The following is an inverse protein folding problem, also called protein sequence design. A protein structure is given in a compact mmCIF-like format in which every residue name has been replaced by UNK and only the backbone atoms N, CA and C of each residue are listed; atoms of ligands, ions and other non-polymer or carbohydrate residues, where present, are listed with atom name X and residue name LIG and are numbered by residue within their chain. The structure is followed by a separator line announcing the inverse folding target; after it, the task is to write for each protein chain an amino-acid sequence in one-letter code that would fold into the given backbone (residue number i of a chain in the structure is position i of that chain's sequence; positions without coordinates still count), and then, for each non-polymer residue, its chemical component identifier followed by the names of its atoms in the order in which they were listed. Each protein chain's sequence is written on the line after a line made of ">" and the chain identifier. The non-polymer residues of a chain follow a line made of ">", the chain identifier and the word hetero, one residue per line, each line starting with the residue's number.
data_IF_895662062544
#
_entry.id   IF_895662062544
#
_cell.length_a   1.000
_cell.length_b   1.000
_cell.length_c   1.000
_cell.angle_alpha   90.00
_cell.angle_beta   90.00
_cell.angle_gamma   90.00
#
_symmetry.space_group_name_H-M   'P 1'
#
loop_
_entity.id
_entity.type
_entity.pdbx_description
1 polymer ?
#
# COMPACT_ATOMS: atom_id res chain seq x y z
N UNK A 1 -6.61 -4.15 44.39
CA UNK A 1 -7.22 -4.80 43.45
C UNK A 1 -7.30 -4.01 42.02
N UNK A 2 -5.62 -4.16 41.04
CA UNK A 2 -5.46 -3.74 40.12
C UNK A 2 -6.12 -4.13 38.91
N UNK A 3 -6.81 -3.72 38.22
CA UNK A 3 -7.86 -3.99 37.03
C UNK A 3 -6.90 -3.97 35.80
N UNK A 4 -5.99 -5.21 35.35
CA UNK A 4 -5.06 -4.89 34.14
C UNK A 4 -6.42 -4.59 33.08
N UNK A 5 -6.11 -3.23 32.50
CA UNK A 5 -6.76 -3.15 31.37
C UNK A 5 -6.06 -4.12 30.52
N UNK A 6 -6.21 -4.91 29.86
CA UNK A 6 -6.20 -5.46 28.23
C UNK A 6 -6.43 -4.79 27.11
N UNK A 7 -5.53 -3.69 26.74
CA UNK A 7 -6.11 -3.38 25.79
C UNK A 7 -6.18 -3.96 24.78
N UNK A 8 -7.79 -3.84 24.47
CA UNK A 8 -8.06 -4.58 23.17
C UNK A 8 -7.10 -3.64 22.02
N UNK A 9 -6.21 -4.35 21.77
CA UNK A 9 -5.37 -4.31 20.41
C UNK A 9 -6.58 -4.59 18.99
N UNK A 10 -7.41 -3.76 19.27
CA UNK A 10 -8.38 -4.93 17.99
C UNK A 10 -6.87 -4.13 16.47
N UNK A 11 -6.46 -5.50 15.60
CA UNK A 11 -5.29 -4.44 14.93
C UNK A 11 -6.26 -3.92 13.81
N UNK A 12 -5.68 -2.45 14.70
CA UNK A 12 -5.84 -1.27 13.36
C UNK A 12 -5.77 -1.68 11.39
N UNK A 13 -4.89 -2.60 11.55
CA UNK A 13 -4.44 -3.17 10.50
C UNK A 13 -5.45 -3.94 8.87
N UNK A 14 -6.73 -3.70 9.74
CA UNK A 14 -7.73 -4.70 8.74
C UNK A 14 -8.30 -3.07 7.65
N UNK A 15 -8.22 -1.86 8.13
CA UNK A 15 -8.25 -0.89 7.38
C UNK A 15 -7.47 -0.09 6.95
N UNK A 16 -6.70 -0.49 5.95
CA UNK A 16 -6.37 0.81 4.74
C UNK A 16 -6.84 1.18 4.48
N UNK A 17 -6.67 2.47 4.88
CA UNK A 17 -7.83 3.53 4.50
C UNK A 17 -8.50 4.25 5.29
N UNK A 18 -8.86 3.67 6.59
CA UNK A 18 -9.59 4.14 7.92
C UNK A 18 -9.00 4.16 8.77
N UNK A 19 -7.77 4.25 9.14
CA UNK A 19 -7.25 4.71 10.75
C UNK A 19 -6.91 5.87 10.79
N UNK A 20 -7.69 6.91 10.08
CA UNK A 20 -7.28 7.93 10.00
C UNK A 20 -8.96 8.93 9.81
N UNK A 21 -9.77 7.86 9.56
CA UNK A 21 -11.69 8.05 9.46
C UNK A 21 -11.81 8.42 10.81
N UNK A 22 -12.88 9.68 10.57
CA UNK A 22 -13.45 10.41 11.62
C UNK A 22 -14.77 10.00 11.77
N UNK A 23 -15.44 8.87 12.63
CA UNK A 23 -16.92 8.44 12.95
C UNK A 23 -17.72 9.86 13.04
N UNK A 24 -18.74 10.40 12.12
CA UNK A 24 -19.57 11.70 12.49
C UNK A 24 -21.11 11.41 12.63
N UNK A 25 -21.08 9.63 12.82
CA UNK A 25 -22.68 9.42 13.00
C UNK A 25 -22.38 7.75 13.75
N UNK A 26 -22.79 7.88 15.02
CA UNK A 26 -23.66 6.60 15.38
C UNK A 26 -24.75 6.54 15.70
N UNK A 27 -25.26 5.29 15.24
CA UNK A 27 -26.79 5.09 15.57
C UNK A 27 -27.06 4.65 17.21
N UNK A 28 -28.23 4.49 17.57
CA UNK A 28 -28.30 3.40 18.74
C UNK A 28 -28.08 1.93 18.75
N UNK A 29 -27.98 1.55 17.65
CA UNK A 29 -28.04 0.12 17.86
C UNK A 29 -26.38 -0.30 17.16
N UNK A 30 -25.49 1.05 17.24
CA UNK A 30 -23.97 1.13 16.91
C UNK A 30 -23.43 1.06 15.56
N UNK A 31 -24.48 0.87 14.60
CA UNK A 31 -24.28 1.46 13.36
C UNK A 31 -23.17 2.90 12.68
N UNK A 32 -22.23 2.55 12.16
CA UNK A 32 -21.57 3.71 12.26
C UNK A 32 -21.33 4.54 10.89
N UNK A 33 -21.10 6.20 10.73
CA UNK A 33 -20.56 6.44 9.35
C UNK A 33 -19.51 7.34 9.42
N UNK A 34 -18.82 6.92 8.93
CA UNK A 34 -17.17 7.56 8.37
C UNK A 34 -16.85 8.13 7.45
N UNK A 35 -15.65 9.19 7.75
CA UNK A 35 -15.51 10.19 6.70
C UNK A 35 -14.16 9.97 7.16
N UNK A 36 -13.47 10.06 5.78
CA UNK A 36 -11.71 10.62 5.91
C UNK A 36 -11.57 11.02 5.02
N UNK A 37 -10.77 12.53 5.14
CA UNK A 37 -10.11 13.09 4.33
C UNK A 37 -8.27 13.17 4.02
N UNK A 38 -7.74 13.14 3.15
CA UNK A 38 -6.28 13.64 3.01
C UNK A 38 -6.49 15.15 2.29
N UNK A 39 -5.68 16.26 2.55
CA UNK A 39 -5.39 17.38 1.92
C UNK A 39 -4.03 17.24 2.24
N UNK A 40 -2.93 17.02 0.79
CA UNK A 40 -1.33 17.68 1.34
C UNK A 40 -1.12 18.12 0.23
N UNK A 41 -0.33 18.70 0.25
CA UNK A 41 0.95 19.66 -0.31
C UNK A 41 2.13 19.16 -0.44
N UNK A 42 3.38 19.50 -1.64
CA UNK A 42 4.72 19.11 -1.26
C UNK A 42 5.25 20.14 -2.40
N UNK A 43 5.97 20.46 -2.59
CA UNK A 43 7.76 21.20 -3.07
C UNK A 43 8.21 19.89 -2.91
N UNK A 44 9.07 19.65 -4.67
CA UNK A 44 9.97 18.66 -4.98
C UNK A 44 10.13 18.99 -6.31
N UNK A 45 11.61 18.75 -6.44
CA UNK A 45 12.02 18.97 -8.11
C UNK A 45 12.31 17.44 -8.20
N UNK A 46 11.43 15.90 -7.98
CA UNK A 46 11.19 15.02 -8.78
C UNK A 46 10.90 14.97 -10.12
N UNK A 47 11.53 14.79 -10.88
CA UNK A 47 11.56 14.35 -12.26
C UNK A 47 11.43 15.78 -13.39
N UNK A 48 11.51 16.78 -12.37
CA UNK A 48 11.54 18.18 -12.97
C UNK A 48 12.94 18.87 -12.66
N UNK A 49 13.27 19.52 -13.97
CA UNK A 49 14.75 20.53 -13.61
C UNK A 49 14.57 21.36 -12.58
N UNK A 50 12.95 22.03 -12.38
CA UNK A 50 13.21 23.13 -11.75
C UNK A 50 11.77 22.36 -10.47
N UNK A 51 11.70 23.07 -9.36
CA UNK A 51 10.72 22.65 -8.04
C UNK A 51 9.41 22.88 -8.56
N UNK A 52 8.69 21.98 -8.33
CA UNK A 52 7.73 22.11 -8.49
C UNK A 52 6.38 22.02 -7.31
N UNK A 53 5.23 22.20 -7.39
CA UNK A 53 4.02 21.83 -6.57
C UNK A 53 3.17 20.76 -6.68
N UNK A 54 3.43 19.34 -5.76
CA UNK A 54 2.44 18.83 -6.45
C UNK A 54 1.53 19.15 -5.19
N UNK A 55 -0.02 18.47 -5.26
CA UNK A 55 -1.33 18.07 -4.41
C UNK A 55 -1.73 16.78 -4.18
N UNK A 56 -1.57 15.83 -2.93
CA UNK A 56 -2.54 14.86 -3.02
C UNK A 56 -3.44 14.93 -1.91
N UNK A 57 -4.78 14.79 -2.70
CA UNK A 57 -6.14 15.07 -1.92
C UNK A 57 -6.51 13.91 -2.25
N UNK A 58 -7.27 13.23 -0.77
CA UNK A 58 -8.52 12.17 -0.98
C UNK A 58 -9.43 12.47 -0.16
N UNK A 59 -10.59 11.85 -0.79
CA UNK A 59 -11.94 11.81 0.26
C UNK A 59 -12.50 10.40 0.24
N UNK A 60 -13.11 9.85 1.58
CA UNK A 60 -13.46 8.72 1.71
C UNK A 60 -14.60 8.46 2.31
N UNK A 61 -15.80 7.48 2.19
CA UNK A 61 -17.23 7.76 3.35
C UNK A 61 -17.13 6.14 2.92
N UNK A 62 -17.37 5.56 4.30
CA UNK A 62 -17.77 4.22 4.42
C UNK A 62 -18.61 4.33 6.15
N UNK A 63 -18.62 3.25 6.63
CA UNK A 63 -18.90 2.68 7.77
C UNK A 63 -19.17 1.23 8.27
N UNK A 64 -20.47 1.04 9.33
CA UNK A 64 -20.55 -0.49 9.74
C UNK A 64 -22.32 0.01 9.83
N UNK A 65 -23.17 -1.22 9.17
CA UNK A 65 -24.65 -1.65 9.83
C UNK A 65 -24.34 -2.93 10.33
N UNK A 66 -24.95 -2.42 12.36
CA UNK A 66 -24.98 -3.73 12.69
C UNK A 66 -26.15 -4.66 12.54
N UNK A 67 -26.30 -5.70 11.89
CA UNK A 67 -27.14 -6.95 11.97
C UNK A 67 -27.12 -7.37 13.05
N UNK A 68 -26.30 -7.97 14.10
CA UNK A 68 -26.71 -9.05 15.69
C UNK A 68 -25.06 -8.70 15.96
N UNK A 69 -25.06 -8.83 17.30
CA UNK A 69 -24.17 -8.79 18.35
C UNK A 69 -22.20 -9.59 17.74
N UNK A 70 -22.78 -9.82 16.32
CA UNK A 70 -21.67 -10.61 16.15
C UNK A 70 -21.13 -10.76 14.17
N UNK A 71 -22.08 -10.15 13.70
CA UNK A 71 -21.91 -9.75 12.21
C UNK A 71 -22.74 -8.07 12.05
N UNK A 72 -21.73 -7.32 11.51
CA UNK A 72 -21.93 -6.19 10.53
C UNK A 72 -21.74 -6.38 9.03
N UNK A 73 -22.13 -5.58 7.96
CA UNK A 73 -22.42 -5.02 7.19
C UNK A 73 -21.63 -4.10 7.00
N UNK A 74 -20.08 -4.37 6.32
CA UNK A 74 -19.30 -2.46 6.43
C UNK A 74 -18.72 -2.72 4.82
N UNK A 75 -18.57 -1.21 4.68
CA UNK A 75 -18.15 -0.88 3.21
C UNK A 75 -17.73 0.36 3.15
N UNK A 76 -16.44 0.72 1.95
CA UNK A 76 -15.65 1.36 1.91
C UNK A 76 -15.63 2.24 0.74
N UNK A 77 -15.44 3.29 0.35
CA UNK A 77 -15.53 3.89 -1.11
C UNK A 77 -14.22 5.14 -0.75
N UNK A 78 -13.32 5.36 -1.04
CA UNK A 78 -12.05 6.07 -1.43
C UNK A 78 -11.63 6.49 -2.89
N UNK A 79 -11.67 7.79 -2.80
CA UNK A 79 -10.77 7.91 -4.25
C UNK A 79 -9.75 9.34 -4.13
N UNK A 80 -9.06 9.58 -4.86
CA UNK A 80 -8.05 10.61 -5.07
C UNK A 80 -8.39 11.75 -5.84
N UNK A 81 -8.63 12.92 -5.56
CA UNK A 81 -8.91 13.99 -5.88
C UNK A 81 -8.01 14.61 -7.20
N UNK A 82 -7.95 14.32 -8.09
CA UNK A 82 -6.71 14.70 -9.12
C UNK A 82 -7.10 16.31 -10.00
N UNK A 83 -8.43 17.20 -9.17
CA UNK A 83 -8.70 18.28 -9.60
C UNK A 83 -8.21 19.61 -9.10
N UNK A 84 -6.78 19.42 -8.10
CA UNK A 84 -5.67 19.87 -7.39
C UNK A 84 -4.32 19.83 -8.18
N UNK A 85 -4.54 19.00 -8.99
CA UNK A 85 -2.95 18.70 -9.66
C UNK A 85 -3.08 19.65 -11.00
N UNK A 86 -1.82 19.64 -11.32
CA UNK A 86 -1.92 21.01 -11.83
C UNK A 86 -1.67 20.30 -13.52
N UNK A 87 -1.41 18.93 -13.59
CA UNK A 87 -1.87 18.04 -14.40
C UNK A 87 -2.70 16.90 -15.09
N UNK A 88 -3.70 17.05 -13.89
CA UNK A 88 -4.85 15.98 -13.67
C UNK A 88 -6.01 16.57 -14.38
N UNK A 89 -7.19 16.28 -14.84
CA UNK A 89 -8.10 16.50 -15.72
C UNK A 89 -9.44 16.19 -15.00
N UNK A 90 -9.14 17.22 -13.47
CA UNK A 90 -10.12 17.35 -12.82
C UNK A 90 -11.29 15.69 -12.74
N UNK A 91 -10.50 14.45 -12.73
CA UNK A 91 -11.19 13.80 -12.61
C UNK A 91 -10.99 12.88 -11.03
N UNK A 92 -11.76 12.50 -10.65
CA UNK A 92 -11.61 11.10 -9.45
C UNK A 92 -11.32 9.89 -9.60
N UNK A 93 -10.21 9.24 -9.35
CA UNK A 93 -9.73 8.08 -9.43
C UNK A 93 -10.13 7.56 -8.12
N UNK A 94 -10.50 5.87 -8.45
CA UNK A 94 -11.09 5.09 -7.36
C UNK A 94 -9.88 4.67 -6.77
N UNK A 95 -9.49 4.39 -5.40
CA UNK A 95 -8.64 3.77 -4.27
C UNK A 95 -8.99 2.47 -3.75
N UNK A 96 -9.75 2.65 -3.09
CA UNK A 96 -11.07 1.46 -2.59
C UNK A 96 -12.36 1.97 -2.59
N UNK A 97 -12.89 1.17 -3.53
CA UNK A 97 -14.44 0.54 -3.53
C UNK A 97 -15.16 -1.06 -3.26
N UNK A 98 -15.11 -1.09 -2.34
CA UNK A 98 -15.76 -2.23 -1.59
C UNK A 98 -16.68 -2.24 -0.37
N UNK A 99 -17.66 -3.60 -0.44
CA UNK A 99 -18.63 -3.54 0.38
C UNK A 99 -18.25 -5.63 1.45
N UNK A 100 -18.60 -5.70 2.63
CA UNK A 100 -18.36 -6.61 3.35
C UNK A 100 -18.78 -7.47 3.95
N UNK A 101 -18.59 -8.18 5.31
CA UNK A 101 -19.20 -8.62 6.18
C UNK A 101 -18.37 -8.82 6.92
N UNK A 102 -18.12 -8.53 8.07
CA UNK A 102 -17.48 -8.56 9.39
C UNK A 102 -18.57 -9.66 10.35
N UNK A 103 -17.85 -10.95 10.60
CA UNK A 103 -18.45 -11.68 11.31
C UNK A 103 -17.21 -12.06 13.16
N UNK A 104 -16.62 -10.94 13.04
CA UNK A 104 -16.24 -10.69 14.43
C UNK A 104 -14.69 -11.60 14.62
N UNK A 105 -15.26 -12.38 15.07
CA UNK A 105 -13.93 -13.37 15.70
C UNK A 105 -13.65 -14.52 14.36
N UNK A 106 -14.99 -14.72 13.64
CA UNK A 106 -15.37 -15.52 12.90
C UNK A 106 -14.35 -14.59 11.32
N UNK A 107 -13.57 -13.80 11.46
CA UNK A 107 -13.21 -12.45 10.31
C UNK A 107 -13.84 -12.00 9.55
N UNK A 108 -13.21 -11.46 8.19
CA UNK A 108 -14.10 -10.11 7.84
C UNK A 108 -14.06 -10.86 5.97
N UNK A 109 -15.09 -10.94 5.45
CA UNK A 109 -15.14 -11.11 3.91
C UNK A 109 -15.39 -9.92 3.08
N UNK A 110 -14.81 -9.59 2.31
CA UNK A 110 -14.95 -8.42 1.34
C UNK A 110 -14.88 -8.82 -0.22
N UNK A 111 -15.44 -7.71 -0.74
CA UNK A 111 -15.83 -7.87 -1.96
C UNK A 111 -15.48 -6.66 -2.54
N UNK A 112 -14.82 -6.21 -4.04
CA UNK A 112 -14.60 -4.99 -4.59
C UNK A 112 -13.20 -4.49 -5.10
N UNK A 113 -12.46 -3.40 -4.47
CA UNK A 113 -11.18 -2.69 -4.86
C UNK A 113 -11.00 -2.68 -3.23
N UNK A 114 -10.52 -3.63 -3.03
CA UNK A 114 -10.11 -3.56 -1.24
C UNK A 114 -8.16 -3.62 -1.18
N UNK A 115 -7.71 -3.42 -0.61
CA UNK A 115 -6.40 -3.09 0.26
C UNK A 115 -6.25 -5.40 0.15
N UNK A 116 -5.72 -5.63 0.01
CA UNK A 116 -4.97 -7.11 0.39
C UNK A 116 -4.23 -7.16 0.81
N UNK A 117 -3.93 -8.67 1.86
CA UNK A 117 -3.43 -8.43 2.82
C UNK A 117 -1.82 -8.31 2.40
N UNK A 118 -1.55 -8.53 1.06
CA UNK A 118 0.24 -7.84 0.81
C UNK A 118 0.12 -6.40 1.31
N UNK A 119 -0.75 -5.73 1.88
CA UNK A 119 -0.56 -4.25 2.23
C UNK A 119 -0.18 -4.40 3.54
N UNK A 120 0.11 -5.79 4.32
CA UNK A 120 1.19 -6.00 5.85
C UNK A 120 2.26 -6.19 5.44
N UNK A 121 2.93 -6.49 3.82
CA UNK A 121 4.34 -6.71 3.64
C UNK A 121 4.45 -5.41 3.12
N UNK A 122 3.48 -4.34 2.50
CA UNK A 122 3.97 -2.94 2.10
C UNK A 122 3.99 -2.19 3.33
N UNK A 123 3.49 -2.09 4.14
CA UNK A 123 3.71 -1.76 5.85
C UNK A 123 4.90 -1.36 6.45
N UNK A 124 5.86 -1.80 5.58
CA UNK A 124 7.57 -2.30 6.52
C UNK A 124 8.14 -1.55 5.45
N UNK A 125 7.95 -1.23 4.32
CA UNK A 125 8.59 -0.38 3.43
C UNK A 125 7.56 1.35 3.30
N UNK A 126 6.82 1.56 3.13
CA UNK A 126 5.59 2.18 3.33
C UNK A 126 5.77 3.41 4.34
N UNK A 127 6.46 3.68 4.71
CA UNK A 127 6.89 4.54 6.13
C UNK A 127 7.42 5.93 5.83
N UNK A 128 7.31 6.56 4.62
CA UNK A 128 7.69 7.99 4.61
C UNK A 128 6.47 9.04 3.94
N UNK A 129 6.73 10.01 4.28
CA UNK A 129 5.64 11.11 3.80
C UNK A 129 5.56 10.84 2.24
N UNK A 130 6.38 10.91 1.77
CA UNK A 130 6.39 11.33 0.35
C UNK A 130 6.98 10.23 -0.64
N UNK A 131 7.75 9.46 0.25
CA UNK A 131 7.96 8.49 -0.81
C UNK A 131 7.61 7.02 -0.36
N UNK A 132 7.73 6.44 -2.09
CA UNK A 132 7.00 5.15 -2.08
C UNK A 132 7.55 4.00 -2.02
N UNK A 133 7.12 2.70 -1.44
CA UNK A 133 7.58 1.31 -1.40
C UNK A 133 8.07 1.37 -2.83
N UNK A 134 9.01 -0.29 -2.96
CA UNK A 134 9.12 -0.89 -3.97
C UNK A 134 8.47 -2.37 -3.93
N UNK A 135 7.34 -2.75 -4.51
CA UNK A 135 6.78 -3.59 -4.05
C UNK A 135 5.96 -3.91 -5.32
N UNK A 136 6.22 -5.06 -5.82
CA UNK A 136 5.94 -5.81 -7.08
C UNK A 136 5.82 -4.57 -8.39
N UNK A 137 6.12 -4.34 -8.84
CA UNK A 137 6.66 -3.27 -9.93
C UNK A 137 5.88 -3.56 -11.54
N UNK A 138 5.77 -4.76 -11.44
CA UNK A 138 5.24 -5.47 -12.62
C UNK A 138 3.67 -5.83 -12.86
N UNK A 139 2.88 -4.72 -11.86
CA UNK A 139 1.94 -5.43 -11.48
C UNK A 139 1.12 -4.79 -12.59
N UNK A 140 0.91 -3.69 -13.19
CA UNK A 140 0.43 -3.17 -13.95
C UNK A 140 0.87 -3.44 -15.37
N UNK A 141 1.58 -4.55 -15.60
CA UNK A 141 2.12 -5.09 -16.75
C UNK A 141 0.72 -6.24 -17.22
N UNK A 142 0.24 -6.76 -15.96
CA UNK A 142 -0.95 -7.75 -15.87
C UNK A 142 -2.46 -7.57 -15.35
N UNK A 143 -2.19 -6.51 -15.28
CA UNK A 143 -3.82 -5.89 -14.40
C UNK A 143 -4.26 -4.65 -14.20
N UNK A 144 -4.61 -3.39 -15.49
CA UNK A 144 -4.51 -2.06 -15.61
C UNK A 144 -5.25 -1.63 -14.75
N UNK A 145 -5.99 -2.43 -14.03
CA UNK A 145 -6.79 -1.98 -13.01
C UNK A 145 -5.75 -1.55 -11.67
N UNK A 146 -5.16 -2.30 -11.54
CA UNK A 146 -4.11 -2.50 -10.34
C UNK A 146 -2.85 -1.48 -10.17
N UNK A 147 -3.38 -0.39 -9.10
CA UNK A 147 -2.24 0.84 -8.96
C UNK A 147 -1.43 0.31 -8.30
N UNK A 148 -1.12 -0.47 -7.15
CA UNK A 148 -0.32 -1.37 -6.62
C UNK A 148 -0.52 -2.97 -6.75
N UNK A 149 -0.02 -3.85 -6.43
CA UNK A 149 0.12 -5.20 -6.36
C UNK A 149 -0.99 -5.75 -5.42
N UNK A 150 -1.09 -4.98 -4.15
CA UNK A 150 -2.33 -4.91 -3.29
C UNK A 150 -3.67 -4.16 -3.73
N UNK A 151 -3.67 -3.76 -4.64
CA UNK A 151 -5.28 -2.91 -5.38
C UNK A 151 -5.36 -3.24 -6.50
N UNK A 152 -6.03 -4.40 -6.74
CA UNK A 152 -6.92 -4.48 -8.12
C UNK A 152 -8.31 -4.73 -7.61
N UNK A 153 -9.31 -4.44 -8.88
CA UNK A 153 -10.56 -4.85 -9.08
C UNK A 153 -10.97 -6.20 -8.92
N UNK A 154 -11.99 -6.21 -8.67
CA UNK A 154 -12.82 -7.80 -8.24
C UNK A 154 -12.37 -8.99 -7.52
N UNK A 155 -11.95 -8.15 -6.21
CA UNK A 155 -10.64 -8.95 -4.91
C UNK A 155 -12.25 -9.79 -4.13
N UNK A 156 -12.29 -10.77 -4.20
CA UNK A 156 -12.80 -10.98 -2.92
C UNK A 156 -11.98 -11.87 -2.22
N UNK A 157 -11.93 -11.20 -0.75
CA UNK A 157 -11.20 -11.62 0.15
C UNK A 157 -11.62 -11.70 1.35
N UNK A 158 -10.80 -12.53 2.41
CA UNK A 158 -11.19 -13.35 3.83
C UNK A 158 -10.08 -12.91 4.25
N UNK A 159 -10.14 -11.99 6.16
CA UNK A 159 -9.34 -11.68 6.42
C UNK A 159 -9.70 -11.77 8.25
N UNK A 160 -8.68 -12.44 8.82
CA UNK A 160 -8.86 -12.99 10.03
C UNK A 160 -7.89 -12.42 10.90
N UNK A 161 -7.69 -12.55 12.01
CA UNK A 161 -6.22 -12.61 13.44
C UNK A 161 -6.67 -13.81 14.42
N UNK A 162 -5.86 -14.74 14.59
CA UNK A 162 -5.98 -16.13 15.86
C UNK A 162 -5.00 -15.30 16.78
N UNK A 163 -5.21 -14.93 17.36
CA UNK A 163 -4.70 -14.02 18.59
C UNK A 163 -3.19 -13.42 17.97
N UNK A 164 -2.18 -13.84 17.96
CA UNK A 164 -1.30 -12.85 17.49
C UNK A 164 -0.33 -13.46 15.97
N UNK A 165 -1.63 -14.32 15.21
CA UNK A 165 -1.27 -14.52 14.02
C UNK A 165 -2.47 -13.76 12.95
N UNK A 166 -2.06 -13.03 12.28
CA UNK A 166 -2.99 -12.26 10.86
C UNK A 166 -2.96 -13.02 9.83
N UNK A 167 -4.01 -12.95 9.27
CA UNK A 167 -3.94 -13.57 7.53
C UNK A 167 -4.81 -13.53 6.42
N UNK A 168 -4.40 -13.06 5.41
CA UNK A 168 -5.41 -12.69 4.37
C UNK A 168 -5.37 -13.52 3.69
N UNK A 169 -6.15 -14.37 2.47
CA UNK A 169 -6.52 -14.93 1.25
C UNK A 169 -7.71 -13.81 1.07
N UNK A 170 -7.07 -14.03 -1.06
CA UNK A 170 -8.17 -13.63 -1.81
C UNK A 170 -8.11 -14.04 -3.00
N UNK A 171 -9.50 -13.93 -3.79
CA UNK A 171 -8.99 -14.59 -5.57
C UNK A 171 -9.72 -12.89 -5.95
N UNK A 172 -8.97 -12.79 -7.21
CA UNK A 172 -8.99 -11.73 -7.76
C UNK A 172 -9.79 -12.52 -9.60
N UNK A 173 -10.95 -12.27 -9.11
CA UNK A 173 -12.12 -11.85 -10.29
C UNK A 173 -11.48 -11.53 -11.59
N UNK A 174 -11.75 -11.88 -12.60
CA UNK A 174 -11.56 -11.06 -13.81
C UNK A 174 -13.27 -10.24 -14.23
N UNK A 175 -13.06 -9.69 -15.10
CA UNK A 175 -14.08 -8.55 -15.19
C UNK A 175 -13.98 -7.68 -16.77
N UNK A 176 -14.75 -6.91 -17.28
CA UNK A 176 -14.57 -6.41 -18.76
C UNK A 176 -13.31 -5.94 -18.83
N UNK A 177 -12.84 -4.80 -17.58
CA UNK A 177 -11.37 -4.16 -17.90
C UNK A 177 -10.16 -5.02 -17.90
N UNK A 178 -10.32 -5.70 -16.89
CA UNK A 178 -9.10 -6.99 -16.23
C UNK A 178 -9.37 -8.28 -17.04
N UNK A 179 -8.12 -8.84 -18.00
CA UNK A 179 -8.40 -10.29 -18.24
C UNK A 179 -8.42 -11.54 -17.37
N UNK A 180 -8.36 -11.03 -15.70
CA UNK A 180 -7.68 -11.87 -15.01
C UNK A 180 -8.41 -13.63 -14.95
N UNK A 181 -7.88 -14.61 -14.96
CA UNK A 181 -8.11 -15.51 -14.93
C UNK A 181 -7.37 -16.75 -14.35
N UNK A 182 -8.44 -16.88 -12.87
CA UNK A 182 -7.93 -17.72 -11.53
C UNK A 182 -6.22 -16.90 -10.77
N UNK A 183 -6.89 -15.45 -10.58
CA UNK A 183 -5.84 -14.63 -9.91
C UNK A 183 -6.14 -15.08 -8.03
N UNK A 184 -4.78 -15.29 -7.43
CA UNK A 184 -5.17 -15.39 -5.95
C UNK A 184 -3.95 -14.52 -5.40
N UNK A 185 -4.39 -14.33 -4.27
CA UNK A 185 -2.88 -14.26 -2.68
C UNK A 185 -3.25 -14.75 -1.48
N UNK A 186 -2.10 -14.62 -0.81
CA UNK A 186 -1.70 -14.97 0.71
C UNK A 186 -1.31 -14.50 1.19
N UNK A 187 -0.95 -14.25 2.90
CA UNK A 187 -0.31 -13.29 3.42
C UNK A 187 -0.48 -14.11 4.61
N UNK A 188 0.71 -13.81 5.49
CA UNK A 188 0.59 -14.56 6.83
C UNK A 188 1.68 -13.39 7.48
N UNK A 189 1.17 -12.75 8.94
CA UNK A 189 2.07 -12.33 9.93
C UNK A 189 1.65 -12.88 11.27
N UNK A 190 2.92 -12.79 11.48
CA UNK A 190 3.42 -13.55 13.15
C UNK A 190 3.50 -12.38 13.66
N UNK A 191 3.49 -12.20 15.09
CA UNK A 191 3.92 -10.81 16.01
C UNK A 191 4.56 -11.64 17.19
N UNK A 192 4.99 -11.30 17.47
CA UNK A 192 6.30 -12.13 18.42
C UNK A 192 6.29 -11.37 19.38
N UNK A 193 5.88 -11.18 20.84
CA UNK A 193 5.70 -10.47 22.17
C UNK A 193 6.99 -10.59 22.53
N UNK A 194 7.90 -10.15 22.54
CA UNK A 194 9.75 -10.12 23.28
C UNK A 194 9.40 -9.39 24.50
N UNK A 195 8.43 -8.69 25.45
CA UNK A 195 8.19 -8.15 26.44
C UNK A 195 8.86 -7.12 26.49
N UNK A 196 9.91 -6.90 27.57
CA UNK A 196 10.92 -5.26 27.33
C UNK A 196 11.90 -5.36 26.52
N UNK A 197 11.97 -6.43 25.60
CA UNK A 197 12.80 -6.39 23.85
C UNK A 197 11.92 -5.77 22.80
N UNK A 198 10.52 -5.81 22.99
CA UNK A 198 9.50 -4.90 22.14
C UNK A 198 8.80 -6.21 21.48
N UNK A 199 8.55 -5.89 20.04
CA UNK A 199 7.30 -6.83 19.17
C UNK A 199 8.50 -7.02 17.67
N UNK A 200 9.00 -8.42 17.72
CA UNK A 200 8.92 -8.82 16.37
C UNK A 200 7.83 -9.64 15.16
N UNK A 201 7.87 -8.66 13.96
CA UNK A 201 6.70 -9.28 13.29
C UNK A 201 7.35 -9.73 11.89
N UNK A 202 7.87 -10.80 11.59
CA UNK A 202 7.58 -11.39 10.22
C UNK A 202 6.49 -11.54 9.49
N UNK A 203 6.62 -11.55 8.27
CA UNK A 203 5.16 -11.09 7.11
C UNK A 203 6.06 -12.07 6.02
N UNK A 204 4.74 -12.81 5.55
CA UNK A 204 5.25 -13.34 4.25
C UNK A 204 3.93 -13.73 3.19
N UNK A 205 4.70 -12.91 1.97
CA UNK A 205 2.99 -12.95 1.24
C UNK A 205 3.72 -13.95 0.03
N UNK A 206 2.31 -13.96 -0.96
CA UNK A 206 2.67 -14.33 -2.27
C UNK A 206 1.20 -13.94 -3.19
N UNK A 207 1.58 -13.90 -4.41
CA UNK A 207 0.33 -13.61 -5.32
C UNK A 207 1.00 -14.21 -6.67
N UNK A 208 -0.28 -14.88 -7.74
CA UNK A 208 -0.24 -15.36 -8.50
C UNK A 208 -1.41 -14.32 -9.71
N UNK A 209 -1.04 -14.22 -10.63
CA UNK A 209 -2.27 -13.86 -11.89
C UNK A 209 -1.55 -14.52 -12.68
N UNK A 210 -2.94 -14.54 -13.74
CA UNK A 210 -2.74 -14.86 -15.20
C UNK A 210 -3.84 -14.82 -15.71
N UNK A 211 -3.52 -14.23 -17.25
CA UNK A 211 -4.84 -13.45 -17.77
C UNK A 211 -4.85 -14.68 -19.39
N UNK A 212 -6.44 -14.46 -19.64
CA UNK A 212 -6.80 -15.07 -20.96
C UNK A 212 -6.87 -14.10 -22.05
N UNK A 213 -7.29 -14.30 -23.10
CA UNK A 213 -7.62 -13.85 -24.19
C UNK A 213 -8.12 -12.19 -24.01
N UNK A 214 -7.83 -11.60 -24.75
CA UNK A 214 -8.14 -10.03 -24.07
C UNK A 214 -9.67 -10.12 -24.91
N UNK A 215 -10.80 -9.01 -24.15
CA UNK A 215 -11.45 -9.53 -24.57
C UNK A 215 -12.40 -7.71 -25.01
N UNK A 216 -11.60 -7.16 -25.13
CA UNK A 216 -11.32 -5.97 -25.82
C UNK A 216 -10.20 -5.37 -26.20
N UNK A 217 -10.33 -3.92 -27.24
CA UNK A 217 -9.09 -3.25 -27.46
C UNK A 217 -8.41 -2.71 -26.18
N UNK A 218 -8.76 -2.37 -25.05
CA UNK A 218 -8.53 -1.53 -23.92
C UNK A 218 -7.53 -2.68 -22.61
N UNK A 219 -7.61 -3.90 -22.85
CA UNK A 219 -6.87 -4.66 -22.02
C UNK A 219 -5.56 -5.86 -22.94
N UNK A 220 -5.99 -5.58 -24.39
CA UNK A 220 -5.19 -6.34 -24.98
C UNK A 220 -3.59 -6.08 -24.83
N UNK A 221 -2.82 -5.11 -24.24
CA UNK A 221 -1.84 -5.17 -23.60
C UNK A 221 -1.62 -6.60 -22.45
N UNK A 222 -2.45 -6.52 -21.56
CA UNK A 222 -2.50 -7.36 -20.62
C UNK A 222 -2.80 -8.98 -20.37
N UNK A 223 -3.02 -9.54 -22.09
CA UNK A 223 -3.65 -10.65 -22.65
C UNK A 223 -2.80 -11.67 -22.12
N UNK A 224 -2.74 -13.22 -22.36
CA UNK A 224 -2.22 -13.98 -22.30
C UNK A 224 -0.78 -14.11 -21.40
N UNK A 225 -0.67 -13.41 -20.32
CA UNK A 225 0.08 -13.42 -18.94
C UNK A 225 0.13 -14.13 -17.64
N UNK A 226 1.21 -14.45 -17.35
CA UNK A 226 1.52 -15.12 -16.03
C UNK A 226 2.15 -13.84 -15.41
N UNK A 227 2.02 -13.62 -14.03
CA UNK A 227 2.80 -13.25 -13.00
C UNK A 227 2.51 -13.97 -11.85
N UNK A 228 3.80 -13.87 -11.23
CA UNK A 228 4.17 -14.01 -9.57
C UNK A 228 4.50 -13.18 -9.14
N UNK A 229 4.33 -12.99 -7.65
CA UNK A 229 4.70 -12.07 -6.42
C UNK A 229 5.08 -13.46 -5.22
N UNK A 230 5.83 -12.88 -5.22
CA UNK A 230 6.37 -13.63 -3.47
C UNK A 230 7.09 -12.49 -2.46
N UNK A 231 7.04 -12.15 -1.48
CA UNK A 231 7.70 -11.04 -0.61
C UNK A 231 7.78 -11.87 0.92
N UNK A 232 9.09 -11.88 1.30
CA UNK A 232 9.31 -12.01 2.67
C UNK A 232 9.61 -10.67 3.86
N UNK A 233 8.86 -9.94 4.48
CA UNK A 233 9.70 -9.09 6.01
C UNK A 233 9.50 -9.39 6.97
N UNK A 234 10.08 -8.23 7.82
CA UNK A 234 10.26 -8.24 9.69
C UNK A 234 10.41 -6.92 9.83
N UNK A 235 9.68 -6.84 10.51
CA UNK A 235 9.09 -5.42 11.38
C UNK A 235 10.01 -5.84 12.91
N UNK A 236 10.72 -5.24 13.47
CA UNK A 236 10.97 -4.80 14.75
C UNK A 236 10.62 -3.53 15.44
N UNK A 237 9.85 -3.59 16.55
CA UNK A 237 9.47 -2.71 17.26
C UNK A 237 10.14 -2.34 18.73
N UNK A 238 10.49 -1.15 19.66
CA UNK A 238 11.34 -1.23 20.59
C UNK A 238 10.80 0.31 21.24
N UNK A 239 10.36 0.34 22.22
CA UNK A 239 9.84 1.85 22.35
C UNK A 239 9.48 2.59 21.35
N UNK A 240 10.57 3.89 20.80
CA UNK A 240 10.41 4.69 20.35
C UNK A 240 10.51 4.43 18.76
N UNK A 241 11.50 3.19 18.66
CA UNK A 241 12.15 3.17 17.22
C UNK A 241 11.16 1.41 16.78
N UNK A 242 11.09 1.77 14.98
CA UNK A 242 10.76 0.72 14.37
C UNK A 242 11.62 0.86 13.67
N UNK A 243 11.99 -0.69 13.26
CA UNK A 243 13.11 -1.63 12.47
C UNK A 243 12.69 -1.80 11.79
N UNK A 244 12.09 -2.01 10.05
CA UNK A 244 11.84 -2.93 9.12
C UNK A 244 12.89 -3.51 7.91
N UNK A 245 12.57 -4.42 7.54
CA UNK A 245 13.64 -4.85 6.19
C UNK A 245 12.37 -6.07 5.55
N UNK A 246 12.36 -5.96 4.52
CA UNK A 246 11.71 -6.57 3.50
C UNK A 246 12.37 -6.87 2.37
N UNK A 247 12.17 -8.05 1.48
CA UNK A 247 12.25 -8.33 0.26
C UNK A 247 10.89 -9.14 -0.70
N UNK A 248 11.10 -9.20 -2.01
CA UNK A 248 10.25 -9.04 -2.86
C UNK A 248 10.96 -9.59 -3.88
N UNK A 249 10.12 -10.62 -4.93
CA UNK A 249 10.27 -10.47 -6.21
C UNK A 249 9.16 -10.75 -6.85
N UNK A 250 9.07 -10.26 -8.09
CA UNK A 250 7.96 -10.59 -8.85
C UNK A 250 8.45 -11.00 -10.55
N UNK A 251 7.36 -11.74 -11.00
CA UNK A 251 8.13 -12.01 -12.30
C UNK A 251 6.98 -12.15 -13.29
N UNK A 252 7.43 -12.03 -14.55
CA UNK A 252 5.77 -11.65 -15.38
C UNK A 252 6.85 -12.01 -17.08
N UNK A 253 5.83 -13.07 -17.48
CA UNK A 253 5.86 -13.78 -19.53
C UNK A 253 4.61 -14.06 -19.73
N UNK A 254 4.77 -13.78 -20.83
CA UNK A 254 3.77 -14.07 -21.96
C UNK A 254 3.73 -13.25 -22.86
N UNK A 255 2.32 -12.35 -23.75
CA UNK A 255 2.32 -11.96 -24.62
C UNK A 255 2.88 -10.65 -24.52
N UNK A 256 3.83 -10.41 -25.69
CA UNK A 256 4.70 -9.02 -25.72
C UNK A 256 5.73 -8.78 -24.81
N UNK A 257 5.96 -9.80 -24.14
CA UNK A 257 7.33 -9.91 -23.08
C UNK A 257 8.17 -10.92 -23.90
N UNK A 258 9.50 -10.44 -23.39
CA UNK A 258 10.39 -10.90 -24.17
C UNK A 258 11.15 -12.17 -22.94
N UNK A 259 10.66 -13.61 -23.12
CA UNK A 259 11.18 -14.45 -22.51
C UNK A 259 10.56 -13.91 -20.60
N UNK A 260 11.14 -14.16 -19.79
CA UNK A 260 10.62 -13.71 -18.35
C UNK A 260 11.32 -12.15 -17.80
N UNK A 261 10.63 -11.23 -17.55
CA UNK A 261 10.76 -10.23 -16.93
C UNK A 261 11.18 -10.21 -15.53
N UNK A 262 11.83 -10.46 -14.42
CA UNK A 262 12.09 -10.32 -13.08
C UNK A 262 13.00 -8.95 -12.32
N UNK A 263 11.79 -8.66 -11.29
CA UNK A 263 12.40 -7.93 -10.48
C UNK A 263 12.83 -8.45 -8.85
N UNK A 264 13.56 -7.67 -8.75
CA UNK A 264 14.12 -8.44 -7.17
C UNK A 264 14.17 -6.95 -6.53
N UNK A 265 13.58 -6.80 -5.50
CA UNK A 265 13.81 -5.53 -4.39
C UNK A 265 14.04 -5.92 -2.97
N UNK A 266 14.68 -5.11 -2.69
CA UNK A 266 14.60 -5.20 -1.16
C UNK A 266 14.75 -3.98 -0.22
N UNK A 267 13.72 -3.63 0.97
CA UNK A 267 13.85 -2.07 1.12
C UNK A 267 14.26 -2.17 2.79
N UNK A 268 15.01 -1.61 3.32
CA UNK A 268 15.27 -1.40 4.88
C UNK A 268 15.18 -0.05 5.53
N UNK A 269 14.04 -0.20 6.74
CA UNK A 269 13.20 1.25 7.02
C UNK A 269 13.92 1.60 8.59
N UNK A 270 13.94 2.45 9.15
CA UNK A 270 14.07 2.68 10.56
C UNK A 270 13.62 3.91 10.76
N UNK A 271 12.29 3.80 11.60
CA UNK A 271 11.52 5.04 12.29
C UNK A 271 11.85 5.13 13.70
N UNK A 272 12.11 6.66 14.14
CA UNK A 272 12.55 6.55 15.49
C UNK A 272 11.22 8.23 15.76
N UNK A 273 10.71 8.01 16.59
CA UNK A 273 10.03 9.04 17.69
C UNK A 273 10.91 9.71 18.42
N UNK A 274 11.47 10.99 18.30
CA UNK A 274 12.15 11.41 18.80
C UNK A 274 11.72 12.21 20.33
N UNK A 275 10.44 12.30 19.97
CA UNK A 275 9.07 12.79 20.65
C UNK A 275 8.17 12.54 19.89
N UNK A 276 6.80 13.47 20.83
CA UNK A 276 5.48 13.38 20.48
C UNK A 276 5.61 14.03 19.35
N UNK A 277 6.31 15.53 19.37
CA UNK A 277 6.29 16.19 17.92
C UNK A 277 6.99 15.96 16.75
N UNK A 278 7.93 14.88 17.16
CA UNK A 278 9.25 15.19 15.64
C UNK A 278 9.28 13.56 15.63
N UNK A 279 9.11 13.39 14.36
CA UNK A 279 9.97 11.54 13.88
C UNK A 279 10.93 11.94 12.66
N UNK A 280 11.92 11.12 12.93
CA UNK A 280 12.73 10.90 11.79
C UNK A 280 12.69 9.78 11.35
N UNK A 281 13.26 9.46 10.25
CA UNK A 281 13.37 8.40 9.29
C UNK A 281 14.37 8.00 8.60
N UNK A 282 14.56 6.63 8.26
CA UNK A 282 15.69 6.69 7.13
C UNK A 282 15.13 4.98 6.13
N UNK A 283 16.08 5.56 4.98
CA UNK A 283 15.47 4.21 4.14
C UNK A 283 16.83 4.27 3.34
N UNK A 284 16.68 2.50 3.31
CA UNK A 284 17.78 2.00 1.82
C UNK A 284 16.36 1.34 0.92
N UNK A 285 16.44 1.75 -0.12
CA UNK A 285 15.94 0.48 -1.58
C UNK A 285 16.74 0.32 -2.46
N UNK A 286 16.79 -0.98 -2.88
CA UNK A 286 17.36 -1.35 -3.89
C UNK A 286 16.10 -2.33 -4.68
N UNK A 287 16.00 -2.66 -6.42
CA UNK A 287 15.59 -3.11 -7.06
C UNK A 287 16.47 -3.36 -8.38
N UNK A 288 16.70 -4.53 -9.00
CA UNK A 288 16.90 -4.94 -10.33
C UNK A 288 16.29 -5.85 -10.78
N UNK A 289 16.23 -5.23 -12.25
CA UNK A 289 15.57 -6.25 -13.27
C UNK A 289 16.17 -7.07 -14.17
N UNK A 290 15.84 -8.97 -14.42
CA UNK A 290 16.80 -8.92 -15.36
C UNK A 290 15.64 -9.42 -16.56
N UNK A 291 15.85 -9.55 -17.66
CA UNK A 291 15.01 -10.14 -18.93
C UNK A 291 14.02 -9.25 -19.02
N UNK A 292 13.93 -8.02 -18.55
CA UNK A 292 12.59 -6.62 -18.57
C UNK A 292 13.13 -5.57 -19.55
N UNK A 293 13.45 -4.54 -18.49
CA UNK A 293 13.57 -3.04 -18.88
C UNK A 293 15.54 -2.87 -18.70
N UNK A 294 16.03 -4.00 -17.64
CA UNK A 294 17.43 -3.87 -17.11
C UNK A 294 17.61 -2.72 -16.70
N UNK A 295 16.29 -2.15 -15.64
CA UNK A 295 16.66 -1.43 -14.65
C UNK A 295 17.09 -2.02 -13.29
N UNK A 296 17.98 -0.45 -12.74
CA UNK A 296 18.57 -0.93 -11.23
C UNK A 296 18.30 0.41 -10.93
N UNK A 297 17.39 0.12 -9.49
CA UNK A 297 17.38 1.82 -9.04
C UNK A 297 18.01 1.36 -7.03
N UNK A 298 18.72 2.41 -6.82
CA UNK A 298 18.89 2.40 -5.48
C UNK A 298 18.86 3.29 -5.16
N UNK A 299 18.29 3.66 -4.07
CA UNK A 299 18.02 5.11 -3.27
C UNK A 299 18.36 4.76 -1.67
N UNK A 300 18.39 5.88 -0.90
CA UNK A 300 18.98 6.40 0.29
C UNK A 300 17.77 7.69 0.60
N UNK A 301 16.55 7.15 1.76
CA UNK A 301 15.69 8.46 2.14
C UNK A 301 16.25 9.09 3.24
N UNK A 302 16.17 9.95 3.86
CA UNK A 302 16.33 10.82 4.63
C UNK A 302 14.89 11.48 5.06
N UNK A 303 14.35 11.69 6.26
CA UNK A 303 13.25 12.45 6.66
C UNK A 303 12.83 12.93 7.75
N UNK A 304 12.45 13.89 7.79
CA UNK A 304 12.05 14.38 9.44
C UNK A 304 10.60 14.93 9.37
N UNK A 305 9.87 14.82 10.22
CA UNK A 305 8.16 15.43 10.12
C UNK A 305 8.14 15.48 11.75
N UNK A 306 7.41 16.93 11.28
CA UNK A 306 7.13 17.83 12.95
C UNK A 306 5.21 17.57 13.01
N UNK A 307 4.93 17.29 13.59
CA UNK A 307 3.28 16.78 14.25
C UNK A 307 3.20 18.04 14.76
N UNK A 308 2.11 18.72 13.70
CA UNK A 308 1.37 19.95 14.47
C UNK A 308 0.58 19.82 15.25
N UNK A 309 -0.24 18.78 14.96
CA UNK A 309 -1.18 18.46 15.62
C UNK A 309 -1.15 16.49 15.53
N UNK A 310 -2.41 15.60 16.18
CA UNK A 310 -2.45 14.08 16.03
C UNK A 310 -2.85 13.93 14.32
N UNK A 311 -3.51 15.31 13.52
CA UNK A 311 -3.78 14.60 12.29
C UNK A 311 -3.01 15.77 11.17
N UNK A 312 -1.99 16.76 11.46
CA UNK A 312 -1.32 17.62 10.41
C UNK A 312 -0.22 17.26 11.16
N UNK A 313 0.92 17.47 9.78
CA UNK A 313 2.13 17.45 10.20
C UNK A 313 2.74 18.37 8.81
N UNK A 314 4.22 18.68 8.68
CA UNK A 314 5.08 19.20 7.99
C UNK A 314 6.04 18.65 7.82
N UNK A 315 6.62 17.82 6.68
CA UNK A 315 7.89 16.99 6.66
C UNK A 315 8.69 17.79 5.64
N UNK A 316 9.86 17.05 5.91
CA UNK A 316 10.93 17.24 4.84
C UNK A 316 11.79 15.97 4.27
N UNK A 317 11.97 15.63 3.45
CA UNK A 317 12.70 14.56 3.04
C UNK A 317 13.93 14.58 1.52
N UNK A 318 15.14 14.35 1.95
CA UNK A 318 16.19 14.03 0.52
C UNK A 318 16.53 12.53 0.36
N UNK A 319 16.09 12.28 -1.08
CA UNK A 319 16.34 10.94 -1.51
C UNK A 319 17.40 11.22 -2.58
N UNK A 320 18.59 10.49 -1.80
CA UNK A 320 19.71 10.24 -2.60
C UNK A 320 19.72 8.55 -3.55
N UNK A 321 19.78 9.02 -5.03
CA UNK A 321 19.66 7.85 -6.07
C UNK A 321 21.14 7.72 -6.70
N UNK A 322 20.91 5.87 -7.10
CA UNK A 322 22.02 5.89 -7.73
C UNK A 322 21.33 4.44 -8.04
N UNK A 323 21.37 4.43 -9.97
CA UNK A 323 20.74 3.65 -10.43
C UNK A 323 20.87 3.57 -11.80
N UNK A 324 20.53 2.68 -12.70
CA UNK A 324 20.30 2.86 -14.48
C UNK A 324 18.95 2.93 -14.86
N UNK A 325 18.59 3.49 -15.53
CA UNK A 325 16.85 3.68 -16.19
C UNK A 325 16.91 2.28 -17.53
N UNK A 326 17.81 1.73 -17.35
CA UNK A 326 17.98 0.47 -18.19
C UNK A 326 17.88 0.98 -20.01
N UNK A 327 17.33 -0.51 -20.64
CA UNK A 327 17.24 -0.08 -22.18
C UNK A 327 15.72 -0.09 -22.35
N UNK A 328 14.94 -0.39 -21.55
CA UNK A 328 13.26 -0.21 -21.59
C UNK A 328 12.83 1.48 -21.69
N UNK A 329 11.70 1.35 -22.67
CA UNK A 329 10.70 2.40 -22.08
C UNK A 329 10.44 1.85 -20.76
N UNK A 330 11.17 2.61 -19.97
CA UNK A 330 10.31 2.35 -18.55
C UNK A 330 9.15 3.17 -17.99
N UNK A 331 7.98 3.17 -18.97
CA UNK A 331 6.85 3.52 -18.83
C UNK A 331 5.95 2.50 -17.69
N UNK A 332 7.02 1.84 -17.05
CA UNK A 332 6.23 0.74 -16.04
C UNK A 332 5.83 1.57 -14.46
N UNK A 333 6.64 2.36 -14.32
CA UNK A 333 6.13 3.22 -13.50
C UNK A 333 6.85 4.71 -13.56
N UNK A 334 4.98 5.58 -14.16
CA UNK A 334 5.66 6.88 -14.31
C UNK A 334 6.51 7.82 -13.09
N UNK A 335 6.39 7.10 -12.08
CA UNK A 335 6.94 7.63 -10.49
C UNK A 335 8.97 7.20 -10.31
N UNK A 336 9.24 6.90 -11.44
CA UNK A 336 10.65 6.61 -11.40
C UNK A 336 11.91 6.79 -12.42
N UNK A 337 11.44 7.67 -13.42
CA UNK A 337 12.12 8.00 -14.57
C UNK A 337 13.16 8.42 -14.45
N UNK A 338 13.46 8.71 -13.31
CA UNK A 338 14.72 9.04 -13.53
C UNK A 338 15.70 7.70 -11.88
N UNK A 339 16.87 7.52 -12.47
CA UNK A 339 17.07 6.48 -11.58
C UNK A 339 18.23 7.16 -11.07
N UNK A 340 18.85 8.14 -11.58
CA UNK A 340 20.06 8.89 -10.84
C UNK A 340 20.10 10.02 -10.47
N UNK A 341 19.11 10.69 -10.47
CA UNK A 341 18.20 11.91 -10.46
C UNK A 341 18.25 12.09 -8.60
N UNK A 342 18.64 12.90 -7.98
CA UNK A 342 18.89 12.76 -6.20
C UNK A 342 17.17 13.95 -6.20
N UNK A 343 16.82 13.83 -5.43
CA UNK A 343 15.46 14.90 -4.99
C UNK A 343 15.12 15.05 -3.61
N UNK A 344 14.25 16.21 -3.39
CA UNK A 344 13.73 16.45 -2.43
C UNK A 344 12.29 16.44 -2.30
N UNK A 345 11.16 16.60 -1.27
CA UNK A 345 10.73 16.99 -0.84
C UNK A 345 9.89 17.71 0.46
N UNK A 346 9.28 19.09 0.39
CA UNK A 346 9.10 19.71 1.62
C UNK A 346 7.32 19.80 1.51
N UNK A 347 6.48 18.88 2.44
CA UNK A 347 5.41 19.08 2.30
C UNK A 347 4.61 19.45 3.52
N UNK A 348 3.41 19.34 3.69
CA UNK A 348 2.23 19.97 4.83
C UNK A 348 1.46 18.64 4.04
N UNK A 349 0.93 17.72 5.75
CA UNK A 349 -0.14 17.41 5.18
C UNK A 349 -1.66 17.52 6.68
N UNK A 350 -2.58 17.24 6.58
CA UNK A 350 -3.99 17.43 7.30
C UNK A 350 -4.48 16.14 6.76
N UNK A 351 -4.88 15.39 7.76
CA UNK A 351 -5.95 14.57 7.52
C UNK A 351 -7.10 14.27 8.81
N UNK A 352 -8.01 13.60 8.55
CA UNK A 352 -9.44 13.86 9.28
C UNK A 352 -10.46 12.65 8.45
#
# INVERSE_FOLDING_TARGET
>A
MKKTLLALAVPALLMAGSASAATVYTAEDGSTIDVYSRLGFNITDRQEDDAVGNFDARIGLGGSQVVNDKVSVIGWAEYQVNAAEARGNGDWSPRYVWAGIDASEAGKVTFGRVASGIIMLSDIGDVFAASDVVLGRQMELIDNSAAQTFRQDGTLQYQNSFGAFDMSVAYILGNSESNQDGSYNAVGRYTFDLGNAGTLAPVVAYQANSTGDATGPDNAATANRDYTFWGAGLQYKLNALTLGAMYNQDEIEGQGISGTSKDKSYELTAVYNINDDWTARAGYRALENTGGDEAEYKDTTLEVQYHLTARSSIYTSYVMRNGDNGTGNSNIWSGWNDAEEDYYHLGLRYEF
#
